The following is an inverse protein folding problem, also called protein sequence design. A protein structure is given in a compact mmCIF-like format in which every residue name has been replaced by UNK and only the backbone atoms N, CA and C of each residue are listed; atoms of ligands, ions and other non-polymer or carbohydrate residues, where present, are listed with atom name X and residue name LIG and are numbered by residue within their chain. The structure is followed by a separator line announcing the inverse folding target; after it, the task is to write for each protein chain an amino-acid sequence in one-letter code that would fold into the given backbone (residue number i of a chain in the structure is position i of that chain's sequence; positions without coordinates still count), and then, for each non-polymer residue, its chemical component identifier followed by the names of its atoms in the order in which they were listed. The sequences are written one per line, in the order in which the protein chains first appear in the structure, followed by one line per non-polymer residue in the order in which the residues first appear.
data_IF_001625615554
#
_entry.id   IF_001625615554
#
_cell.length_a   1.000
_cell.length_b   1.000
_cell.length_c   1.000
_cell.angle_alpha   90.00
_cell.angle_beta   90.00
_cell.angle_gamma   90.00
#
_symmetry.space_group_name_H-M   'P 1'
#
loop_
_entity.id
_entity.type
_entity.pdbx_description
1 polymer ?
#
# COMPACT_ATOMS: atom_id res chain seq x y z
N UNK A 1 -16.50 28.37 79.89
CA UNK A 1 -17.26 28.66 78.63
C UNK A 1 -18.13 27.31 78.08
N UNK A 2 -19.17 27.25 78.99
CA UNK A 2 -20.77 27.20 79.18
C UNK A 2 -21.33 27.34 77.60
N UNK A 3 -22.52 26.28 77.26
CA UNK A 3 -23.40 24.94 78.25
C UNK A 3 -24.08 24.67 76.99
N UNK A 4 -24.22 22.96 77.28
CA UNK A 4 -25.78 22.30 77.07
C UNK A 4 -26.62 22.67 76.03
N UNK A 5 -27.19 21.41 75.60
CA UNK A 5 -28.76 20.91 75.04
C UNK A 5 -29.62 21.98 75.02
N UNK A 6 -30.75 21.50 74.40
CA UNK A 6 -32.10 21.69 74.52
C UNK A 6 -32.19 21.27 73.77
N UNK A 7 -33.03 19.79 73.12
CA UNK A 7 -34.29 19.18 73.00
C UNK A 7 -35.79 20.16 72.67
N UNK A 8 -36.01 18.85 71.61
CA UNK A 8 -37.97 19.24 71.36
C UNK A 8 -38.34 20.76 70.88
N UNK A 9 -39.38 20.82 69.86
CA UNK A 9 -40.83 20.57 69.75
C UNK A 9 -41.63 20.32 68.57
N UNK A 10 -42.35 19.25 69.39
CA UNK A 10 -43.15 18.74 67.86
C UNK A 10 -44.31 19.70 67.67
N UNK A 11 -44.94 19.67 66.45
CA UNK A 11 -46.23 19.94 66.15
C UNK A 11 -46.79 19.04 65.23
N UNK A 12 -47.71 18.21 65.56
CA UNK A 12 -48.51 17.51 64.29
C UNK A 12 -49.95 18.63 63.87
N UNK A 13 -49.61 18.73 62.49
CA UNK A 13 -51.48 19.08 62.13
C UNK A 13 -51.90 18.72 60.74
N UNK A 14 -52.89 17.54 60.72
CA UNK A 14 -53.29 17.00 60.03
C UNK A 14 -54.60 17.70 59.62
N UNK A 15 -54.95 18.14 58.27
CA UNK A 15 -57.12 17.11 58.19
C UNK A 15 -56.65 16.91 56.95
N UNK A 16 -57.70 15.65 57.09
CA UNK A 16 -58.34 14.99 55.83
C UNK A 16 -58.75 15.64 54.95
N UNK A 17 -58.74 15.70 53.52
CA UNK A 17 -59.24 15.89 52.47
C UNK A 17 -59.75 15.11 51.51
N UNK A 18 -60.47 14.42 51.02
CA UNK A 18 -60.74 13.96 49.90
C UNK A 18 -61.35 14.36 49.30
N UNK A 19 -60.76 14.09 47.71
CA UNK A 19 -61.22 14.10 46.74
C UNK A 19 -60.16 13.24 45.57
N UNK A 20 -61.43 12.19 45.21
CA UNK A 20 -61.24 11.24 44.29
C UNK A 20 -60.74 11.94 43.17
N UNK A 21 -60.18 12.12 42.18
CA UNK A 21 -59.83 11.91 40.59
C UNK A 21 -59.40 10.61 39.80
N UNK A 22 -60.19 9.30 39.65
CA UNK A 22 -59.73 8.94 39.03
C UNK A 22 -59.30 9.10 37.39
N UNK A 23 -57.97 9.15 37.38
CA UNK A 23 -57.60 9.04 35.56
C UNK A 23 -56.79 7.99 35.24
N UNK A 24 -57.59 6.85 34.48
CA UNK A 24 -56.72 6.10 34.25
C UNK A 24 -56.13 6.13 32.70
N UNK A 25 -54.73 6.22 33.01
CA UNK A 25 -54.02 6.55 31.77
C UNK A 25 -53.42 5.00 31.35
N UNK A 26 -54.44 4.29 29.77
CA UNK A 26 -53.63 3.16 29.54
C UNK A 26 -52.39 3.28 28.84
N UNK A 27 -51.42 3.20 29.63
CA UNK A 27 -49.97 3.79 28.59
C UNK A 27 -49.86 2.32 27.87
N UNK A 28 -50.22 1.95 26.33
CA UNK A 28 -50.12 1.05 25.31
C UNK A 28 -48.27 1.23 25.43
N UNK A 29 -47.75 0.19 25.94
CA UNK A 29 -45.56 -0.20 25.87
C UNK A 29 -46.19 -0.80 24.74
N UNK A 30 -45.73 -0.35 23.44
CA UNK A 30 -45.16 -0.90 22.18
C UNK A 30 -43.92 -1.77 22.53
N UNK A 31 -44.18 -3.04 22.16
CA UNK A 31 -42.70 -4.09 22.51
C UNK A 31 -41.82 -3.27 21.48
N UNK A 32 -40.90 -2.60 22.13
CA UNK A 32 -39.70 -2.52 20.77
C UNK A 32 -38.98 -3.62 20.67
N UNK A 33 -39.27 -4.56 19.14
CA UNK A 33 -38.97 -5.69 18.90
C UNK A 33 -36.99 -4.97 18.89
N UNK A 34 -36.45 -5.89 20.19
CA UNK A 34 -34.69 -5.63 19.55
C UNK A 34 -34.92 -6.54 18.89
N UNK A 35 -34.25 -6.33 17.46
CA UNK A 35 -33.76 -6.98 16.21
C UNK A 35 -32.77 -7.42 16.63
N UNK A 36 -32.32 -9.31 16.03
CA UNK A 36 -31.47 -10.18 16.36
C UNK A 36 -30.21 -9.21 16.20
N UNK A 37 -29.21 -9.12 17.12
CA UNK A 37 -28.06 -9.09 17.01
C UNK A 37 -26.91 -9.63 15.62
N UNK A 38 -27.16 -8.32 14.83
CA UNK A 38 -26.57 -8.77 13.53
C UNK A 38 -24.81 -9.03 13.53
N UNK A 39 -25.26 -10.66 13.81
CA UNK A 39 -23.65 -11.22 13.89
C UNK A 39 -22.97 -11.05 12.25
N UNK A 40 -22.27 -9.51 12.85
CA UNK A 40 -21.09 -9.45 11.82
C UNK A 40 -20.44 -10.61 11.79
N UNK A 41 -21.07 -11.56 10.31
CA UNK A 41 -19.95 -12.74 9.94
C UNK A 41 -18.32 -11.95 10.31
N UNK A 42 -17.75 -12.37 11.12
CA UNK A 42 -16.11 -12.29 10.97
C UNK A 42 -15.54 -12.20 9.62
N UNK A 43 -15.22 -11.38 9.12
CA UNK A 43 -14.98 -11.30 7.68
C UNK A 43 -13.28 -12.14 7.34
N UNK A 44 -13.75 -13.58 6.83
CA UNK A 44 -12.92 -14.51 6.66
C UNK A 44 -11.43 -13.65 5.92
N UNK A 45 -10.61 -13.05 6.33
CA UNK A 45 -8.98 -12.66 6.21
C UNK A 45 -9.22 -13.28 4.55
N UNK A 46 -8.82 -12.21 3.77
CA UNK A 46 -7.90 -12.70 2.19
C UNK A 46 -6.77 -12.76 2.30
N UNK A 47 -6.43 -13.52 1.35
CA UNK A 47 -4.89 -13.78 1.22
C UNK A 47 -4.69 -14.23 -0.95
N UNK A 48 -3.74 -13.33 -1.10
CA UNK A 48 -3.48 -13.93 -2.49
C UNK A 48 -2.16 -13.68 -2.55
N UNK A 49 -0.82 -14.22 -2.87
CA UNK A 49 0.20 -14.57 -3.39
C UNK A 49 0.48 -15.22 -5.30
N UNK A 50 0.93 -14.02 -5.85
CA UNK A 50 1.27 -14.69 -7.36
C UNK A 50 2.31 -15.59 -7.65
N UNK A 51 3.06 -15.09 -6.59
CA UNK A 51 5.01 -15.85 -6.76
C UNK A 51 5.14 -17.41 -6.63
N UNK A 52 5.53 -17.79 -7.42
CA UNK A 52 6.16 -19.50 -7.02
C UNK A 52 7.70 -19.48 -6.61
N UNK A 53 8.55 -20.46 -6.13
CA UNK A 53 9.63 -20.71 -5.50
C UNK A 53 10.22 -19.80 -6.72
N UNK A 54 10.26 -20.29 -8.25
CA UNK A 54 10.98 -20.48 -9.28
C UNK A 54 11.21 -18.96 -9.77
N UNK A 55 10.32 -18.03 -9.29
CA UNK A 55 10.37 -16.60 -9.60
C UNK A 55 11.46 -15.76 -9.52
N UNK A 56 11.63 -16.23 -7.99
CA UNK A 56 12.73 -15.21 -6.93
C UNK A 56 14.01 -15.39 -7.66
N UNK A 57 14.71 -14.56 -8.08
CA UNK A 57 16.24 -14.42 -8.60
C UNK A 57 17.01 -12.78 -7.16
N UNK A 58 18.06 -13.63 -6.92
CA UNK A 58 18.72 -12.55 -5.77
C UNK A 58 19.43 -11.83 -7.20
N UNK A 59 20.00 -10.44 -6.61
CA UNK A 59 20.87 -9.57 -7.53
C UNK A 59 22.27 -10.34 -7.61
N UNK A 60 22.53 -9.96 -8.66
CA UNK A 60 23.84 -10.53 -9.14
C UNK A 60 25.15 -9.64 -8.45
N UNK A 61 24.99 -8.46 -8.24
CA UNK A 61 25.88 -7.05 -7.16
C UNK A 61 24.30 -5.95 -6.94
N UNK A 62 25.17 -5.27 -5.94
CA UNK A 62 25.06 -3.83 -5.00
C UNK A 62 24.19 -2.61 -5.93
N UNK A 63 24.21 -2.94 -7.40
CA UNK A 63 23.21 -2.40 -8.19
C UNK A 63 22.35 -2.73 -9.26
N UNK A 64 22.49 -3.77 -9.12
CA UNK A 64 21.46 -4.47 -10.42
C UNK A 64 19.85 -5.07 -9.78
N UNK A 65 19.42 -4.34 -8.10
CA UNK A 65 18.49 -4.29 -7.85
C UNK A 65 17.20 -4.20 -8.43
N UNK A 66 17.05 -3.24 -9.86
CA UNK A 66 16.05 -2.84 -10.51
C UNK A 66 15.78 -3.91 -11.34
N UNK A 67 16.49 -4.72 -12.41
CA UNK A 67 17.24 -5.48 -13.29
C UNK A 67 16.31 -6.47 -12.55
N UNK A 68 17.20 -7.02 -11.39
CA UNK A 68 16.65 -8.07 -10.84
C UNK A 68 15.22 -8.17 -10.58
N UNK A 69 14.44 -7.20 -9.87
CA UNK A 69 13.02 -6.87 -9.52
C UNK A 69 11.80 -6.89 -11.08
N UNK A 70 12.87 -6.29 -12.05
CA UNK A 70 12.23 -6.43 -13.50
C UNK A 70 12.15 -8.06 -14.02
N UNK A 71 12.97 -8.96 -13.11
CA UNK A 71 12.93 -10.31 -14.02
C UNK A 71 11.99 -11.08 -12.77
N UNK A 72 11.87 -10.56 -11.52
CA UNK A 72 11.49 -11.57 -10.87
C UNK A 72 9.61 -11.49 -11.30
N UNK A 73 9.23 -9.71 -11.82
CA UNK A 73 7.61 -9.47 -12.41
C UNK A 73 7.91 -10.17 -13.54
N UNK A 74 8.52 -10.26 -14.43
CA UNK A 74 8.43 -10.87 -16.09
C UNK A 74 8.49 -12.34 -15.62
N UNK A 75 8.24 -13.14 -14.51
CA UNK A 75 8.34 -14.52 -14.26
C UNK A 75 7.21 -14.72 -13.58
N UNK A 76 6.56 -13.83 -12.38
CA UNK A 76 5.42 -13.56 -12.01
C UNK A 76 4.57 -13.34 -12.81
N UNK A 77 4.50 -12.42 -13.95
CA UNK A 77 3.43 -12.17 -14.94
C UNK A 77 3.21 -13.37 -16.23
N UNK A 78 4.31 -14.43 -15.93
CA UNK A 78 4.04 -15.45 -16.53
C UNK A 78 4.28 -15.25 -18.37
N UNK A 79 5.91 -14.08 -18.29
CA UNK A 79 6.53 -14.44 -19.66
C UNK A 79 7.70 -15.41 -19.69
N UNK A 80 8.57 -15.44 -18.82
CA UNK A 80 9.54 -16.23 -18.80
C UNK A 80 9.49 -16.72 -17.39
N UNK A 81 10.62 -17.98 -17.05
CA UNK A 81 11.30 -19.12 -15.90
C UNK A 81 12.60 -18.60 -16.22
N UNK A 82 13.19 -17.39 -16.34
CA UNK A 82 14.77 -17.01 -16.51
C UNK A 82 14.80 -16.28 -14.83
N UNK A 83 16.17 -17.26 -14.86
CA UNK A 83 16.90 -16.65 -13.89
C UNK A 83 18.60 -16.64 -13.67
N UNK A 84 18.59 -16.42 -14.75
CA UNK A 84 20.42 -16.32 -15.25
C UNK A 84 20.38 -14.71 -15.25
N UNK A 85 21.97 -14.93 -14.76
CA UNK A 85 22.65 -13.74 -14.03
C UNK A 85 22.75 -12.47 -15.60
N UNK A 86 22.84 -13.31 -16.63
CA UNK A 86 22.72 -12.55 -18.05
C UNK A 86 21.46 -11.90 -18.88
N UNK A 87 20.65 -12.68 -18.19
CA UNK A 87 19.03 -11.59 -18.38
C UNK A 87 18.63 -10.70 -17.63
N UNK A 88 19.36 -10.96 -16.23
CA UNK A 88 19.30 -9.65 -14.95
C UNK A 88 20.16 -8.51 -15.60
N UNK A 89 21.66 -8.24 -15.72
CA UNK A 89 22.27 -7.54 -17.05
C UNK A 89 21.19 -6.99 -17.40
N UNK A 90 21.08 -7.70 -18.78
CA UNK A 90 20.01 -7.07 -19.62
C UNK A 90 18.97 -6.45 -19.72
N UNK A 91 18.63 -6.50 -18.64
CA UNK A 91 17.28 -6.09 -17.85
C UNK A 91 17.55 -4.55 -16.94
N UNK A 92 18.59 -4.68 -16.17
CA UNK A 92 19.39 -3.27 -15.77
C UNK A 92 19.93 -2.86 -16.81
N UNK A 93 20.35 -2.89 -18.11
CA UNK A 93 20.86 -2.39 -18.78
C UNK A 93 19.86 -1.45 -19.03
N UNK A 94 18.88 -2.30 -20.24
CA UNK A 94 17.74 -1.30 -20.78
C UNK A 94 16.61 -0.79 -19.65
N UNK A 95 16.72 -1.07 -18.21
CA UNK A 95 16.29 -0.13 -17.64
C UNK A 95 17.19 1.16 -17.44
N UNK A 96 18.44 1.44 -17.18
CA UNK A 96 19.35 2.46 -17.49
C UNK A 96 19.18 3.17 -18.46
N UNK A 97 19.02 2.60 -19.57
CA UNK A 97 19.01 3.13 -20.76
C UNK A 97 17.45 3.89 -21.01
N UNK A 98 16.38 3.36 -20.20
CA UNK A 98 14.75 4.11 -20.28
C UNK A 98 14.97 5.15 -18.97
N UNK A 99 15.93 5.13 -18.00
CA UNK A 99 16.07 6.17 -17.05
C UNK A 99 16.28 7.42 -17.06
N UNK A 100 16.27 8.06 -18.49
CA UNK A 100 16.28 9.28 -18.95
C UNK A 100 18.04 9.45 -18.57
N UNK A 101 18.10 11.05 -18.90
CA UNK A 101 19.50 11.93 -18.76
C UNK A 101 20.06 11.36 -17.25
N UNK A 102 21.35 11.19 -16.80
CA UNK A 102 21.24 11.70 -15.12
C UNK A 102 22.14 13.33 -15.39
N UNK A 103 22.71 13.80 -14.43
CA UNK A 103 23.04 14.76 -13.64
C UNK A 103 24.40 14.67 -15.02
N UNK A 104 24.94 15.76 -15.32
CA UNK A 104 26.34 16.13 -16.01
C UNK A 104 27.23 15.64 -15.09
N UNK A 105 28.15 14.99 -15.13
CA UNK A 105 29.06 14.36 -14.19
C UNK A 105 28.96 13.31 -12.96
N UNK A 106 27.39 13.02 -13.30
CA UNK A 106 26.95 11.63 -12.83
C UNK A 106 26.68 10.52 -13.67
N UNK A 107 28.04 9.38 -13.23
CA UNK A 107 27.05 7.95 -13.82
C UNK A 107 26.45 7.14 -13.18
N UNK A 108 25.37 7.28 -13.71
CA UNK A 108 24.44 6.21 -13.16
C UNK A 108 24.53 4.71 -13.38
N UNK A 109 24.86 4.05 -11.47
CA UNK A 109 25.21 2.74 -11.57
C UNK A 109 23.89 1.99 -11.31
N UNK A 110 22.71 2.75 -10.82
CA UNK A 110 21.65 1.85 -10.82
C UNK A 110 20.70 2.01 -12.18
N UNK A 111 18.93 2.21 -11.75
CA UNK A 111 18.18 2.73 -12.55
C UNK A 111 17.04 3.35 -11.82
N UNK A 112 16.58 4.23 -12.84
CA UNK A 112 15.49 5.02 -11.92
C UNK A 112 13.45 4.32 -11.82
N UNK A 113 13.06 4.17 -11.00
CA UNK A 113 11.84 4.52 -11.72
C UNK A 113 10.94 4.01 -12.80
N UNK A 114 11.24 4.89 -13.35
CA UNK A 114 10.53 5.05 -14.76
C UNK A 114 11.47 4.56 -15.41
N UNK A 115 12.88 3.88 -15.73
CA UNK A 115 13.20 3.25 -15.83
C UNK A 115 12.93 1.75 -16.14
N UNK A 116 12.37 1.15 -14.59
CA UNK A 116 11.55 0.23 -13.94
C UNK A 116 10.66 -0.03 -15.23
N UNK A 117 9.49 1.30 -14.55
CA UNK A 117 8.05 1.08 -15.45
C UNK A 117 8.37 0.77 -16.92
N UNK A 118 8.86 1.90 -17.63
CA UNK A 118 9.17 2.30 -18.97
C UNK A 118 9.34 0.38 -19.08
N UNK A 119 10.51 -0.07 -18.96
CA UNK A 119 11.16 -1.65 -19.42
C UNK A 119 10.40 -2.76 -19.11
N UNK A 120 9.33 -2.49 -18.28
CA UNK A 120 8.05 -3.88 -18.04
C UNK A 120 7.54 -3.56 -18.83
N UNK A 121 6.58 -2.06 -19.59
CA UNK A 121 6.08 -1.78 -20.46
C UNK A 121 6.34 -2.58 -21.92
N UNK A 122 7.74 -1.64 -22.36
CA UNK A 122 8.21 -2.51 -23.70
C UNK A 122 8.36 -3.96 -23.42
N UNK A 123 8.83 -4.75 -22.93
CA UNK A 123 8.90 -5.86 -22.58
C UNK A 123 7.37 -6.73 -22.61
N UNK A 124 6.22 -5.97 -22.72
CA UNK A 124 4.99 -6.86 -22.46
C UNK A 124 4.77 -7.22 -21.33
N UNK A 125 5.40 -6.99 -20.05
CA UNK A 125 4.74 -7.49 -18.83
C UNK A 125 4.02 -6.29 -18.43
N UNK A 126 3.98 -5.18 -19.33
CA UNK A 126 2.91 -4.30 -18.35
C UNK A 126 1.21 -4.21 -18.80
N UNK A 127 0.13 -3.02 -19.09
CA UNK A 127 1.12 -2.20 -18.58
C UNK A 127 1.41 -1.83 -17.37
N UNK A 128 2.70 -1.06 -16.66
CA UNK A 128 2.64 -0.25 -15.57
C UNK A 128 2.82 0.82 -15.41
N UNK A 129 2.94 1.58 -14.24
CA UNK A 129 3.02 3.10 -13.90
C UNK A 129 3.57 3.01 -12.87
N UNK A 130 3.91 4.69 -12.69
CA UNK A 130 4.29 5.12 -11.73
C UNK A 130 3.03 5.61 -10.49
N UNK A 131 2.95 5.78 -9.44
CA UNK A 131 1.75 6.14 -8.52
C UNK A 131 2.85 5.96 -7.48
N UNK A 132 2.27 7.70 -6.65
CA UNK A 132 3.18 8.16 -5.72
C UNK A 132 2.07 7.97 -3.98
N UNK A 133 1.75 7.66 -3.26
CA UNK A 133 0.87 7.60 -2.05
C UNK A 133 1.21 8.19 -0.78
N UNK A 134 0.72 9.12 -0.35
CA UNK A 134 0.69 10.36 0.89
C UNK A 134 1.32 9.17 2.03
N UNK A 135 0.69 8.02 2.39
CA UNK A 135 0.86 7.33 3.52
C UNK A 135 1.12 5.84 3.20
N UNK A 136 1.92 5.08 3.98
CA UNK A 136 1.81 3.80 4.03
C UNK A 136 0.97 2.73 3.43
N UNK A 137 -0.34 3.07 4.32
CA UNK A 137 -1.72 2.42 4.41
C UNK A 137 -2.69 2.52 2.92
N UNK A 138 -2.15 3.86 3.18
CA UNK A 138 -2.60 4.28 0.98
C UNK A 138 -1.90 3.66 0.11
N UNK A 139 -0.51 3.60 0.52
CA UNK A 139 -0.06 2.37 -0.93
C UNK A 139 0.20 1.30 -0.95
N UNK A 140 -0.23 0.62 0.00
CA UNK A 140 -0.54 -0.91 0.48
C UNK A 140 -2.12 -1.18 0.02
N UNK A 141 -2.79 -0.33 -0.07
CA UNK A 141 -4.10 -0.31 -0.68
C UNK A 141 -3.97 -0.48 -1.96
N UNK A 142 -3.07 0.50 -2.57
CA UNK A 142 -3.08 0.74 -4.15
C UNK A 142 -2.75 -0.31 -4.84
N UNK A 143 -1.49 -0.85 -3.85
CA UNK A 143 -0.72 -2.46 -4.45
C UNK A 143 -2.08 -3.27 -4.19
N UNK A 144 -2.38 -3.86 -3.44
CA UNK A 144 -3.47 -4.70 -3.29
C UNK A 144 -4.37 -4.62 -4.14
N UNK A 145 -5.27 -3.50 -4.17
CA UNK A 145 -5.96 -3.44 -5.05
C UNK A 145 -5.72 -3.86 -6.77
N UNK A 146 -4.58 -2.99 -7.27
CA UNK A 146 -3.78 -3.24 -8.29
C UNK A 146 -3.05 -5.02 -8.44
N UNK A 147 -2.52 -5.81 -7.51
CA UNK A 147 -2.64 -7.05 -7.64
C UNK A 147 -3.71 -7.45 -7.60
N UNK A 148 -4.89 -7.50 -7.01
CA UNK A 148 -6.09 -8.06 -7.36
C UNK A 148 -6.81 -8.22 -8.66
N UNK A 149 -6.73 -7.03 -8.98
CA UNK A 149 -7.63 -6.44 -10.32
C UNK A 149 -6.56 -7.01 -11.61
N UNK A 150 -5.42 -6.95 -11.39
CA UNK A 150 -4.70 -7.10 -12.85
C UNK A 150 -4.32 -8.80 -12.66
N UNK A 151 -4.23 -9.30 -11.58
CA UNK A 151 -3.13 -10.51 -11.61
C UNK A 151 -1.66 -10.58 -11.52
N UNK A 152 -0.75 -9.22 -11.52
CA UNK A 152 0.37 -8.88 -11.65
C UNK A 152 0.53 -7.94 -10.53
N UNK A 153 2.46 -8.43 -10.25
CA UNK A 153 3.00 -7.71 -8.70
C UNK A 153 3.21 -6.67 -9.19
N UNK A 154 3.73 -6.22 -8.34
CA UNK A 154 3.56 -4.76 -7.73
C UNK A 154 5.30 -4.08 -7.61
N UNK A 155 5.76 -3.11 -7.98
CA UNK A 155 7.36 -2.37 -7.62
C UNK A 155 6.95 -1.76 -6.37
N UNK A 156 8.35 -1.51 -5.79
CA UNK A 156 8.25 -0.93 -4.27
C UNK A 156 9.03 -0.11 -4.37
N UNK A 157 9.21 1.07 -4.43
CA UNK A 157 10.92 1.98 -4.25
C UNK A 157 10.77 1.89 -2.68
N UNK A 158 12.34 0.85 -2.18
CA UNK A 158 13.01 0.80 -0.84
C UNK A 158 13.45 1.82 -0.69
N UNK A 159 13.66 1.62 0.68
CA UNK A 159 14.97 2.83 1.44
C UNK A 159 15.20 3.96 0.75
N UNK A 160 14.20 5.26 0.44
CA UNK A 160 14.17 6.10 0.58
C UNK A 160 14.25 6.24 -1.04
N UNK A 161 14.50 5.49 -2.06
CA UNK A 161 14.20 5.78 -3.66
C UNK A 161 15.92 4.76 -4.06
N UNK A 162 16.65 3.99 -2.92
CA UNK A 162 17.47 3.55 -2.86
C UNK A 162 17.53 2.26 -3.44
N UNK A 163 16.69 1.54 -3.32
CA UNK A 163 16.42 0.13 -3.88
C UNK A 163 15.41 -0.48 -4.03
N UNK A 164 14.98 -1.80 -4.67
CA UNK A 164 13.75 -2.14 -5.50
C UNK A 164 13.47 -3.41 -4.66
N UNK A 165 12.26 -3.55 -4.46
CA UNK A 165 11.48 -5.29 -3.91
C UNK A 165 10.36 -5.11 -5.02
N UNK A 166 9.88 -6.67 -4.62
CA UNK A 166 8.74 -6.75 -5.68
C UNK A 166 7.60 -6.94 -4.70
N UNK A 167 6.24 -6.50 -4.50
CA UNK A 167 5.48 -7.33 -3.81
C UNK A 167 4.47 -8.13 -5.04
N UNK A 168 4.44 -9.88 -4.44
CA UNK A 168 3.76 -10.46 -5.29
C UNK A 168 2.33 -11.01 -4.71
N UNK A 169 2.02 -10.21 -3.59
CA UNK A 169 0.67 -10.80 -3.07
C UNK A 169 0.76 -9.88 -1.47
N UNK A 170 -0.44 -10.30 -1.09
CA UNK A 170 -1.18 -9.91 0.90
C UNK A 170 -1.67 -10.54 1.51
N UNK A 171 -1.77 -10.08 2.19
CA UNK A 171 -2.90 -10.63 3.47
C UNK A 171 -3.86 -9.48 3.74
N UNK A 172 -4.93 -9.31 3.87
CA UNK A 172 -6.38 -8.77 4.07
C UNK A 172 -7.21 -8.72 4.78
N UNK A 173 -8.14 -8.05 5.40
CA UNK A 173 -9.05 -7.72 6.55
C UNK A 173 -10.36 -8.97 4.92
N UNK A 174 -10.59 -8.22 4.08
CA UNK A 174 -11.39 -8.72 3.15
C UNK A 174 -10.73 -8.83 1.82
N UNK A 175 -11.38 -9.51 0.83
CA UNK A 175 -11.03 -9.37 -0.89
C UNK A 175 -11.27 -7.63 -1.02
N UNK A 176 -10.19 -7.30 -1.93
CA UNK A 176 -10.29 -5.71 -2.45
C UNK A 176 -11.32 -5.79 -3.60
N UNK A 177 -11.54 -7.08 -4.63
CA UNK A 177 -12.71 -7.30 -5.44
C UNK A 177 -13.96 -7.74 -5.28
N UNK A 178 -14.11 -7.45 -3.88
CA UNK A 178 -15.52 -7.31 -3.09
C UNK A 178 -16.06 -6.03 -2.40
N UNK A 179 -14.94 -5.66 -1.81
CA UNK A 179 -15.24 -4.34 -1.15
C UNK A 179 -13.82 -3.34 -1.07
N UNK A 180 -14.06 -2.06 -1.02
CA UNK A 180 -13.23 -0.57 -0.83
C UNK A 180 -12.68 -0.47 0.69
N UNK A 181 -13.90 -1.59 1.80
CA UNK A 181 -13.77 -1.57 2.97
C UNK A 181 -12.78 -2.66 3.48
N UNK A 182 -11.79 -2.73 3.53
CA UNK A 182 -10.71 -3.81 3.62
C UNK A 182 -8.99 -2.50 4.22
N UNK A 183 -8.33 -3.61 4.90
CA UNK A 183 -6.84 -3.23 5.62
C UNK A 183 -6.01 -4.18 5.25
N UNK A 184 -4.72 -3.97 4.63
CA UNK A 184 -3.97 -5.00 4.39
C UNK A 184 -2.94 -5.14 5.86
N UNK A 185 -2.82 -6.30 5.71
CA UNK A 185 -2.81 -7.06 7.56
C UNK A 185 -0.89 -7.25 7.06
N UNK A 186 -1.02 -7.83 5.88
CA UNK A 186 0.94 -8.51 5.56
C UNK A 186 0.70 -8.09 3.88
N UNK A 187 2.35 -7.76 3.43
CA UNK A 187 2.98 -7.85 2.54
C UNK A 187 3.58 -9.27 2.53
N UNK A 188 3.89 -9.61 0.89
CA UNK A 188 3.92 -10.69 0.29
C UNK A 188 4.89 -10.12 -0.38
N UNK A 189 6.52 -10.18 -0.39
CA UNK A 189 7.97 -9.53 -0.62
C UNK A 189 8.79 -10.70 -0.91
N UNK A 190 9.66 -9.89 -2.52
CA UNK A 190 10.65 -10.28 -2.88
C UNK A 190 12.04 -9.40 -2.80
N UNK A 191 12.76 -9.74 -1.85
CA UNK A 191 13.65 -8.73 -1.72
C UNK A 191 15.22 -9.18 -2.88
N UNK A 192 15.19 -8.21 -3.78
CA UNK A 192 16.55 -9.21 -4.41
C UNK A 192 17.91 -9.23 -4.02
N UNK A 193 18.14 -8.84 -2.60
CA UNK A 193 19.07 -8.32 -1.77
C UNK A 193 19.43 -10.16 -0.38
N UNK A 194 18.29 -10.36 -0.70
CA UNK A 194 18.25 -11.98 -0.01
C UNK A 194 19.06 -12.48 -0.67
N UNK A 195 20.02 -13.17 0.19
CA UNK A 195 19.93 -13.46 1.74
C UNK A 195 20.74 -12.60 2.81
N UNK A 196 21.51 -11.44 1.85
CA UNK A 196 22.20 -10.56 2.44
C UNK A 196 21.06 -9.61 2.96
N UNK A 197 21.18 -8.11 3.18
CA UNK A 197 20.66 -7.06 3.98
C UNK A 197 20.86 -5.90 3.99
N UNK A 198 20.38 -4.93 4.88
CA UNK A 198 21.25 -3.38 4.62
C UNK A 198 21.78 -3.59 6.18
N UNK A 199 23.50 -3.15 6.29
CA UNK A 199 23.28 -2.77 7.58
C UNK A 199 22.56 -1.16 8.08
N UNK A 200 22.06 -0.36 7.82
CA UNK A 200 21.06 0.51 7.68
C UNK A 200 19.49 0.14 8.41
N UNK A 201 19.16 -0.65 7.15
CA UNK A 201 17.56 -1.22 7.09
C UNK A 201 17.18 -2.53 7.55
N UNK A 202 18.29 -3.17 8.10
CA UNK A 202 18.03 -4.59 8.42
C UNK A 202 17.94 -6.04 7.71
N UNK A 203 18.07 -7.39 7.75
CA UNK A 203 17.86 -8.22 7.07
C UNK A 203 16.91 -7.90 5.65
N UNK A 204 17.19 -8.41 4.44
CA UNK A 204 16.10 -8.95 3.98
C UNK A 204 15.38 -9.95 3.84
N UNK A 205 13.85 -9.55 4.31
CA UNK A 205 12.84 -11.15 4.41
C UNK A 205 13.37 -12.21 3.30
N UNK A 206 13.14 -13.27 3.96
CA UNK A 206 12.83 -14.53 3.01
C UNK A 206 12.01 -14.19 2.25
N UNK A 207 12.52 -14.99 0.27
CA UNK A 207 11.03 -14.81 -0.76
C UNK A 207 10.33 -15.32 -0.49
N UNK A 208 9.20 -14.28 -0.62
CA UNK A 208 7.45 -14.79 -0.39
C UNK A 208 7.13 -14.31 0.93
N UNK A 209 8.34 -13.98 2.11
CA UNK A 209 7.88 -14.03 3.47
C UNK A 209 6.39 -12.83 3.72
N UNK A 210 5.52 -13.17 4.30
CA UNK A 210 4.46 -12.26 4.56
C UNK A 210 4.93 -11.29 5.67
N UNK A 211 5.45 -9.69 5.31
CA UNK A 211 5.78 -8.92 6.31
C UNK A 211 4.25 -8.16 7.02
N UNK A 212 4.85 -7.49 8.25
CA UNK A 212 3.48 -6.84 8.71
C UNK A 212 4.00 -5.80 8.43
N UNK A 213 2.55 -4.45 7.72
CA UNK A 213 3.11 -2.95 7.63
C UNK A 213 4.21 -2.39 8.63
N UNK A 214 3.92 -2.28 10.10
CA UNK A 214 5.07 -1.73 10.52
C UNK A 214 6.45 -2.18 10.37
N UNK A 215 6.51 -3.63 9.93
CA UNK A 215 7.98 -3.90 9.41
C UNK A 215 8.17 -3.75 7.85
N UNK A 216 7.44 -3.73 6.99
CA UNK A 216 7.89 -2.98 5.63
C UNK A 216 7.76 -1.61 5.85
N UNK A 217 7.15 -0.77 6.74
CA UNK A 217 7.56 1.03 6.95
C UNK A 217 9.09 1.04 7.57
N UNK A 218 9.46 0.14 8.10
CA UNK A 218 10.73 0.38 8.64
C UNK A 218 12.11 0.64 7.31
N UNK A 219 11.49 -0.13 6.19
CA UNK A 219 12.45 0.02 5.04
C UNK A 219 11.63 0.76 4.03
N UNK A 220 10.32 0.82 3.76
CA UNK A 220 9.75 1.42 2.61
C UNK A 220 9.40 2.58 3.16
N UNK A 221 10.18 3.57 2.76
CA UNK A 221 10.00 5.06 3.53
C UNK A 221 9.96 5.95 2.20
N UNK A 222 9.42 7.17 2.08
CA UNK A 222 8.86 8.31 1.56
C UNK A 222 10.41 8.51 1.04
N UNK A 223 9.94 8.61 -0.71
CA UNK A 223 11.43 9.18 -1.84
C UNK A 223 12.26 10.49 -1.07
N UNK A 224 13.36 10.61 -1.24
CA UNK A 224 13.96 11.63 -0.26
C UNK A 224 13.83 12.89 -1.57
N UNK A 225 13.59 13.91 -1.44
CA UNK A 225 13.72 15.16 -2.27
C UNK A 225 15.25 15.12 -3.06
N UNK A 226 15.26 15.91 -3.61
CA UNK A 226 16.43 15.68 -4.10
C UNK A 226 17.46 14.77 -5.49
N UNK A 227 17.11 13.76 -4.82
CA UNK A 227 17.79 12.39 -5.74
C UNK A 227 17.81 12.38 -6.67
N UNK A 228 17.05 13.13 -7.55
CA UNK A 228 17.33 13.27 -9.16
C UNK A 228 18.24 14.38 -9.87
N UNK A 229 18.97 13.02 -10.02
CA UNK A 229 20.22 13.81 -11.08
C UNK A 229 19.96 13.80 -12.53
N UNK A 230 19.02 15.16 -12.78
CA UNK A 230 19.10 15.79 -14.31
C UNK A 230 17.77 15.80 -14.62
N UNK A 231 16.76 16.71 -14.33
CA UNK A 231 16.16 17.61 -15.15
C UNK A 231 16.86 18.20 -16.25
N UNK A 232 16.73 18.45 -17.20
CA UNK A 232 15.48 18.35 -18.38
C UNK A 232 16.22 17.09 -19.97
N UNK A 233 15.69 16.56 -20.25
CA UNK A 233 14.71 16.18 -21.25
C UNK A 233 13.40 16.29 -22.45
N UNK A 234 12.36 16.48 -20.91
CA UNK A 234 11.34 16.74 -21.29
C UNK A 234 11.01 17.51 -20.23
N UNK A 235 10.19 18.31 -19.92
CA UNK A 235 9.40 19.12 -19.02
C UNK A 235 8.53 17.92 -17.89
N UNK A 236 7.59 17.11 -18.98
CA UNK A 236 6.49 16.57 -18.14
C UNK A 236 6.93 15.45 -18.00
N UNK A 237 8.40 14.89 -17.75
CA UNK A 237 8.77 13.43 -16.89
C UNK A 237 9.41 14.25 -16.03
N UNK A 238 10.44 15.44 -15.90
CA UNK A 238 10.64 16.42 -14.70
C UNK A 238 9.36 16.70 -14.05
N UNK A 239 8.34 16.86 -14.22
CA UNK A 239 7.08 17.60 -13.11
C UNK A 239 6.73 15.99 -12.76
N UNK A 240 6.44 14.96 -14.01
CA UNK A 240 6.41 13.99 -13.18
C UNK A 240 6.82 13.40 -11.37
N UNK A 241 8.11 13.28 -12.24
CA UNK A 241 9.10 12.80 -11.19
C UNK A 241 9.49 13.54 -9.73
N UNK A 242 9.25 15.31 -9.88
CA UNK A 242 8.92 15.84 -8.90
C UNK A 242 7.11 15.70 -8.01
N UNK A 243 6.49 15.58 -8.71
CA UNK A 243 5.11 15.19 -8.08
C UNK A 243 5.37 13.73 -6.99
N UNK A 244 6.53 12.79 -7.44
CA UNK A 244 6.58 12.20 -6.36
C UNK A 244 7.78 11.88 -5.65
N UNK A 245 7.83 13.44 -4.98
CA UNK A 245 9.06 13.52 -4.32
C UNK A 245 8.36 13.44 -2.85
N UNK A 246 9.14 13.02 -2.28
CA UNK A 246 8.53 12.84 -1.02
C UNK A 246 7.12 12.22 -0.64
N UNK A 247 7.01 10.72 -1.51
CA UNK A 247 5.58 9.75 -1.38
C UNK A 247 6.32 8.54 -1.15
N UNK A 248 5.70 7.88 -0.76
CA UNK A 248 5.82 6.26 -0.93
C UNK A 248 5.59 5.63 -2.58
N UNK A 249 6.91 5.33 -3.29
CA UNK A 249 6.73 5.51 -4.58
C UNK A 249 6.48 3.87 -5.05
N UNK A 250 5.65 3.23 -6.10
CA UNK A 250 5.07 2.39 -6.27
C UNK A 250 4.94 1.80 -7.49
N UNK A 251 5.58 1.02 -8.57
CA UNK A 251 5.20 0.82 -9.72
C UNK A 251 4.02 -0.07 -9.97
N UNK A 252 2.82 0.38 -10.87
CA UNK A 252 1.75 -0.26 -10.13
C UNK A 252 1.29 -0.58 -11.95
N UNK A 253 0.90 -2.07 -11.99
CA UNK A 253 0.07 -2.77 -13.10
C UNK A 253 -1.00 -1.82 -13.16
N UNK A 254 -1.88 -1.64 -14.27
CA UNK A 254 -3.04 -1.06 -14.41
C UNK A 254 -3.90 -1.50 -15.88
N UNK A 255 -5.10 -1.65 -15.69
CA UNK A 255 -5.89 -1.55 -17.22
C UNK A 255 -6.32 0.00 -17.73
N UNK A 256 -5.71 0.03 -18.94
CA UNK A 256 -5.77 1.32 -19.97
C UNK A 256 -7.43 1.30 -20.10
N UNK A 257 -7.90 2.54 -19.58
CA UNK A 257 -9.11 2.99 -19.85
C UNK A 257 -8.72 3.33 -21.35
N UNK A 258 -9.32 2.13 -22.04
CA UNK A 258 -9.60 3.11 -23.80
C UNK A 258 -10.37 4.63 -23.28
N UNK A 259 -9.68 5.70 -23.54
CA UNK A 259 -10.07 6.93 -23.52
C UNK A 259 -10.13 7.01 -25.69
N UNK A 260 -10.86 6.90 -26.58
CA UNK A 260 -11.54 7.54 -27.72
C UNK A 260 -10.14 9.03 -27.54
N UNK A 261 -9.24 8.85 -28.85
CA UNK A 261 -8.68 10.26 -29.16
C UNK A 261 -9.56 10.63 -30.14
N UNK A 262 -11.09 11.00 -29.56
CA UNK A 262 -11.41 12.29 -30.82
C UNK A 262 -11.18 13.73 -30.07
N UNK A 263 -9.81 14.18 -30.49
CA UNK A 263 -9.81 15.67 -30.36
C UNK A 263 -8.54 16.02 -31.70
N UNK A 264 -9.66 16.53 -32.66
CA UNK A 264 -8.96 16.76 -33.69
C UNK A 264 -7.76 18.54 -33.46
N UNK A 265 -6.98 18.15 -33.05
CA UNK A 265 -5.96 19.47 -32.86
C UNK A 265 -5.88 20.48 -34.27
N UNK A 266 -6.62 21.66 -33.83
CA UNK A 266 -6.75 22.56 -35.30
C UNK A 266 -5.25 22.95 -35.56
N UNK A 267 -4.86 22.84 -36.79
CA UNK A 267 -3.69 23.50 -37.41
C UNK A 267 -3.58 25.06 -37.64
#
# INVERSE_FOLDING_TARGET
MSRRNLVRRLRSVRPLGLAAFAAAALAIVAPTAAGPPSTSAASSGFRLDLAQSGDFVAQTNFVQCVGASMQMMLNIAGTQDDRTAATQRRLQGLARTLSGPARAGFERKGASVRGWSAGLNQLGGGPYRLVGASSLDEALRLAAGAIRRTGKPVGLLMWAGRHAWVMSGFEATSDPARTDDYRVTRAIVLDPLYPYGSGRWGASPRPRQAITPATLGRQFVPRRRGTWAGAVADAEAAATMNALAGTYVIVVPYIPVYVPRDRKIPV
#
